data_IF_954002551683
#
_entry.id   IF_954002551683
#
_cell.length_a   1.000
_cell.length_b   1.000
_cell.length_c   1.000
_cell.angle_alpha   90.00
_cell.angle_beta   90.00
_cell.angle_gamma   90.00
#
_symmetry.space_group_name_H-M   'P 1'
#
loop_
_entity.id
_entity.type
_entity.pdbx_description
1 polymer ?
#
# COMPACT_ATOMS: atom_id res chain seq x y z
N UNK A 1 18.26 -3.81 -0.75
CA UNK A 1 17.27 -5.10 -0.56
C UNK A 1 17.43 -5.29 0.81
N UNK A 2 15.83 -5.72 1.19
CA UNK A 2 15.92 -6.12 2.44
C UNK A 2 15.24 -7.90 2.12
N UNK A 3 15.42 -8.42 3.22
CA UNK A 3 15.01 -9.78 3.38
C UNK A 3 14.78 -10.03 4.58
N UNK A 4 13.44 -10.94 4.41
CA UNK A 4 13.33 -11.01 6.54
C UNK A 4 13.82 -12.42 6.51
N UNK A 5 14.04 -12.82 7.97
CA UNK A 5 14.93 -13.60 8.29
C UNK A 5 14.40 -15.60 7.86
N UNK A 6 13.21 -15.22 7.90
CA UNK A 6 12.58 -16.37 7.34
C UNK A 6 12.35 -16.94 5.54
N UNK A 7 12.69 -15.39 5.07
CA UNK A 7 12.46 -15.83 3.71
C UNK A 7 13.60 -16.05 2.52
N UNK A 8 13.64 -16.04 1.72
CA UNK A 8 14.59 -16.82 0.55
C UNK A 8 14.92 -15.67 -0.77
N UNK A 9 16.06 -15.85 -1.34
CA UNK A 9 16.22 -16.29 -2.75
C UNK A 9 15.25 -17.20 -3.23
N UNK A 10 14.60 -16.88 -4.44
CA UNK A 10 13.58 -17.53 -5.26
C UNK A 10 14.45 -19.03 -5.87
N UNK A 11 15.66 -18.66 -6.37
CA UNK A 11 16.64 -19.90 -6.58
C UNK A 11 18.01 -19.18 -6.72
N UNK A 12 19.06 -20.27 -6.60
CA UNK A 12 20.65 -20.07 -6.26
C UNK A 12 21.01 -19.26 -7.15
N UNK A 13 20.96 -18.21 -7.94
CA UNK A 13 21.44 -17.27 -9.06
C UNK A 13 20.81 -15.68 -8.64
N UNK A 14 19.68 -15.88 -7.62
CA UNK A 14 19.12 -14.55 -7.48
C UNK A 14 19.65 -13.40 -7.28
N UNK A 15 21.04 -13.02 -6.48
CA UNK A 15 22.00 -12.25 -6.40
C UNK A 15 22.61 -12.07 -7.94
N UNK A 16 22.86 -13.25 -8.99
CA UNK A 16 23.49 -12.73 -10.16
C UNK A 16 22.06 -12.03 -11.01
N UNK A 17 20.97 -12.41 -10.83
CA UNK A 17 19.56 -11.90 -11.52
C UNK A 17 19.77 -10.60 -11.32
N UNK A 18 19.45 -9.76 -9.97
CA UNK A 18 19.51 -8.79 -9.76
C UNK A 18 21.02 -7.95 -10.34
N UNK A 19 22.17 -8.51 -9.97
CA UNK A 19 23.06 -7.74 -10.46
C UNK A 19 23.44 -7.42 -12.32
N UNK A 20 22.40 -8.75 -12.98
CA UNK A 20 22.39 -8.17 -14.56
C UNK A 20 21.20 -7.27 -14.80
N UNK A 21 20.21 -7.41 -13.70
CA UNK A 21 19.32 -6.34 -14.07
C UNK A 21 19.74 -4.46 -13.62
N UNK A 22 20.66 -4.87 -13.06
CA UNK A 22 21.42 -2.92 -12.68
C UNK A 22 22.65 -2.87 -13.19
N UNK A 23 23.17 -3.46 -13.97
CA UNK A 23 24.69 -3.48 -14.48
C UNK A 23 24.52 -3.09 -15.37
N UNK A 24 25.29 -1.66 -15.57
CA UNK A 24 25.68 -0.77 -16.61
C UNK A 24 24.50 0.12 -17.11
N UNK A 25 23.98 0.13 -15.98
CA UNK A 25 22.75 1.17 -16.09
C UNK A 25 22.21 2.09 -14.62
N UNK A 26 22.25 3.33 -14.78
CA UNK A 26 22.19 4.22 -13.48
C UNK A 26 20.62 3.87 -13.07
N UNK A 27 20.54 3.49 -11.69
CA UNK A 27 19.30 3.03 -11.07
C UNK A 27 19.23 3.69 -9.78
N UNK A 28 17.65 4.32 -9.35
CA UNK A 28 17.58 4.43 -7.73
C UNK A 28 16.63 3.20 -6.94
N UNK A 29 15.73 2.77 -8.04
CA UNK A 29 15.10 1.67 -8.00
C UNK A 29 14.81 1.01 -8.69
N UNK A 30 14.97 -0.53 -8.47
CA UNK A 30 14.38 -1.99 -9.13
C UNK A 30 13.26 -2.30 -8.06
N UNK A 31 12.22 -2.56 -9.11
CA UNK A 31 10.95 -3.16 -8.65
C UNK A 31 10.98 -4.66 -9.28
N UNK A 32 11.33 -5.54 -9.09
CA UNK A 32 11.01 -7.12 -9.37
C UNK A 32 10.03 -7.90 -8.86
N UNK A 33 9.63 -8.69 -9.80
CA UNK A 33 8.37 -9.50 -9.23
C UNK A 33 9.16 -10.23 -8.14
N UNK A 34 8.35 -11.11 -7.26
CA UNK A 34 8.33 -11.99 -6.17
C UNK A 34 7.55 -13.18 -6.07
N UNK A 35 7.97 -14.04 -5.73
CA UNK A 35 6.68 -15.50 -5.44
C UNK A 35 6.14 -15.53 -4.04
N UNK A 36 5.35 -15.76 -3.61
CA UNK A 36 4.50 -15.84 -2.54
C UNK A 36 4.21 -17.27 -2.47
N UNK A 37 4.86 -18.12 -1.27
CA UNK A 37 4.32 -18.95 -1.08
C UNK A 37 3.32 -19.51 -0.25
N UNK A 38 2.08 -19.80 -0.37
CA UNK A 38 0.55 -19.87 0.12
C UNK A 38 0.01 -21.08 0.24
N UNK A 39 -0.76 -21.80 0.71
CA UNK A 39 -1.52 -23.07 0.91
C UNK A 39 -2.74 -22.83 0.36
N UNK A 40 -2.87 -24.07 -0.42
CA UNK A 40 -4.35 -24.37 -1.10
C UNK A 40 -5.82 -24.58 -0.02
N UNK A 41 -6.89 -25.03 -0.29
CA UNK A 41 -7.43 -25.43 0.48
C UNK A 41 -7.03 -27.00 0.98
N UNK A 42 -6.40 -27.87 0.62
CA UNK A 42 -5.68 -29.07 0.76
C UNK A 42 -4.70 -28.64 1.88
N UNK A 43 -4.24 -27.40 2.23
CA UNK A 43 -3.15 -27.49 2.84
C UNK A 43 -1.91 -27.62 1.89
N UNK A 44 -1.63 -27.69 0.41
CA UNK A 44 -0.51 -27.88 -0.34
C UNK A 44 -0.13 -26.84 -0.49
N UNK A 45 1.41 -26.61 -1.08
CA UNK A 45 1.84 -25.08 -0.78
C UNK A 45 1.25 -24.77 -2.83
N UNK A 46 1.03 -23.66 -3.05
CA UNK A 46 0.87 -22.64 -3.43
C UNK A 46 1.65 -21.96 -4.15
N UNK A 47 2.21 -21.33 -5.53
CA UNK A 47 2.88 -20.33 -5.40
C UNK A 47 2.51 -19.58 -6.36
N UNK A 48 2.22 -18.41 -5.62
CA UNK A 48 1.66 -16.55 -6.42
C UNK A 48 2.97 -15.88 -6.90
N UNK A 49 3.31 -15.17 -8.29
CA UNK A 49 3.67 -14.59 -8.63
C UNK A 49 3.38 -13.01 -8.42
N UNK A 50 3.97 -11.93 -7.90
CA UNK A 50 3.02 -10.60 -7.72
C UNK A 50 4.27 -10.46 -8.49
N UNK A 51 3.82 -9.04 -9.48
CA UNK A 51 4.44 -8.49 -10.81
C UNK A 51 4.18 -6.94 -10.07
N UNK A 52 5.33 -6.17 -10.39
CA UNK A 52 4.98 -4.84 -10.03
C UNK A 52 4.25 -4.41 -8.98
N UNK A 53 4.69 -5.00 -7.96
CA UNK A 53 3.89 -4.46 -6.54
C UNK A 53 4.44 -3.79 -6.35
N UNK A 54 3.59 -2.73 -5.69
CA UNK A 54 4.35 -1.04 -5.03
C UNK A 54 4.37 -1.63 -3.43
N UNK A 55 3.35 -2.28 -2.80
CA UNK A 55 3.25 -2.38 -1.49
C UNK A 55 4.63 -3.52 -0.64
N UNK A 56 4.78 -4.26 -0.74
CA UNK A 56 5.81 -5.45 -0.13
C UNK A 56 7.01 -4.53 -0.26
N UNK A 57 7.59 -5.06 0.50
CA UNK A 57 9.59 -4.87 0.22
C UNK A 57 10.38 -5.95 -0.24
N UNK A 58 9.73 -6.88 -0.52
CA UNK A 58 9.74 -7.88 -1.61
C UNK A 58 9.81 -7.66 -3.39
N UNK A 59 11.40 -8.53 -3.04
CA UNK A 59 11.51 -8.25 -5.12
C UNK A 59 12.00 -6.72 -5.03
N UNK A 60 12.39 -5.96 -4.06
CA UNK A 60 12.99 -4.32 -4.19
C UNK A 60 14.75 -4.71 -3.84
N UNK A 61 15.04 -4.08 -4.60
CA UNK A 61 16.37 -2.85 -4.52
C UNK A 61 16.86 -1.66 -5.11
N UNK A 62 16.95 -0.96 -3.43
CA UNK A 62 17.57 0.50 -4.04
C UNK A 62 19.18 0.80 -3.98
N UNK A 63 19.69 1.62 -4.59
CA UNK A 63 20.61 2.46 -4.27
C UNK A 63 20.88 2.64 -3.11
N UNK A 64 22.33 2.51 -2.36
CA UNK A 64 21.99 2.96 -1.10
C UNK A 64 22.26 4.51 -0.86
N UNK A 65 23.08 5.23 -1.87
CA UNK A 65 23.46 6.26 -2.08
C UNK A 65 22.27 7.53 -2.54
N UNK A 66 21.10 6.51 -3.39
CA UNK A 66 19.77 7.47 -3.35
C UNK A 66 18.93 7.63 -2.29
N UNK A 67 19.22 6.56 -1.33
CA UNK A 67 18.13 6.63 -0.14
C UNK A 67 18.72 7.59 1.13
N UNK A 68 20.01 7.70 0.75
CA UNK A 68 21.04 8.55 1.73
C UNK A 68 20.72 10.04 1.21
N UNK A 69 20.86 10.88 0.06
CA UNK A 69 20.43 11.53 -0.71
C UNK A 69 19.59 12.47 -0.21
N UNK A 70 17.99 11.33 -0.58
CA UNK A 70 16.89 11.88 -0.90
C UNK A 70 15.91 11.62 0.74
N UNK A 71 17.29 11.39 1.75
CA UNK A 71 17.18 11.17 3.13
C UNK A 71 15.50 10.40 3.51
N UNK A 72 15.35 9.36 2.87
CA UNK A 72 14.32 8.08 2.73
C UNK A 72 14.73 6.96 3.80
N UNK A 73 13.94 7.03 5.16
CA UNK A 73 14.38 5.96 5.71
C UNK A 73 12.67 5.62 6.55
N UNK A 74 13.23 4.02 6.91
CA UNK A 74 11.66 3.47 7.56
C UNK A 74 11.40 5.01 8.46
N UNK A 75 9.93 4.57 9.31
CA UNK A 75 8.93 5.38 9.89
C UNK A 75 8.93 4.51 11.21
N UNK A 76 9.72 4.62 12.51
CA UNK A 76 9.50 4.24 13.84
C UNK A 76 8.72 3.72 14.39
N UNK A 77 7.45 4.94 13.99
CA UNK A 77 6.18 5.01 14.66
C UNK A 77 5.33 3.90 14.06
N UNK A 78 5.41 3.92 12.90
CA UNK A 78 4.83 2.69 12.20
C UNK A 78 4.92 1.09 12.69
N UNK A 79 4.44 0.57 12.88
CA UNK A 79 4.17 -0.96 13.06
C UNK A 79 3.67 -1.63 11.94
N UNK A 80 2.27 -1.72 11.52
CA UNK A 80 2.12 -1.79 10.18
C UNK A 80 2.24 -0.97 9.09
N UNK A 81 2.32 -1.40 7.82
CA UNK A 81 2.13 -0.97 6.76
C UNK A 81 3.35 0.46 6.53
N UNK A 82 4.40 -0.41 7.28
CA UNK A 82 5.70 0.50 7.57
C UNK A 82 6.30 0.37 5.72
N UNK A 83 6.09 -0.89 5.30
CA UNK A 83 6.58 -1.19 4.35
C UNK A 83 6.24 -0.38 2.82
N UNK A 84 5.33 -0.17 2.78
CA UNK A 84 3.88 0.24 1.85
C UNK A 84 4.29 1.96 2.35
N UNK A 85 4.74 2.65 2.89
CA UNK A 85 5.12 3.87 3.31
C UNK A 85 6.44 4.05 2.93
N UNK A 86 7.75 3.02 3.24
CA UNK A 86 8.88 3.28 2.88
C UNK A 86 8.88 2.99 1.33
N UNK A 87 8.63 1.91 0.64
CA UNK A 87 8.41 1.59 -0.73
C UNK A 87 7.99 2.79 -1.70
N UNK A 88 6.75 3.38 -1.49
CA UNK A 88 5.87 4.38 -1.87
C UNK A 88 6.87 5.63 -2.22
N UNK A 89 7.49 6.12 -1.36
CA UNK A 89 8.52 6.65 -1.47
C UNK A 89 9.67 6.44 -1.65
N UNK A 90 10.74 5.69 -1.67
CA UNK A 90 11.54 5.02 -2.83
C UNK A 90 10.87 5.08 -4.14
N UNK A 91 9.70 4.44 -4.57
CA UNK A 91 9.40 4.59 -6.21
C UNK A 91 8.83 5.70 -6.93
N UNK A 92 8.50 6.84 -5.92
CA UNK A 92 8.06 8.22 -6.38
C UNK A 92 9.07 9.33 -6.69
N UNK A 93 10.15 9.03 -5.43
CA UNK A 93 11.67 9.86 -5.11
C UNK A 93 12.77 9.29 -6.14
N UNK A 94 12.15 8.07 -6.52
CA UNK A 94 13.36 7.57 -8.04
C UNK A 94 13.17 7.95 -9.14
N UNK A 95 14.59 8.72 -9.61
CA UNK A 95 14.38 9.19 -11.16
C UNK A 95 14.46 8.13 -12.11
N UNK A 96 15.30 7.36 -11.65
CA UNK A 96 15.80 6.41 -12.42
C UNK A 96 14.80 5.19 -11.86
N UNK A 97 13.38 4.58 -12.07
CA UNK A 97 12.78 3.57 -11.45
C UNK A 97 12.68 2.16 -12.65
N UNK A 98 13.27 1.28 -12.59
CA UNK A 98 13.46 -0.12 -12.61
C UNK A 98 11.95 -0.69 -12.60
N UNK A 99 12.11 -2.24 -13.70
CA UNK A 99 10.63 -2.93 -13.38
C UNK A 99 11.44 -3.75 -13.98
N UNK A 100 11.66 -5.17 -13.32
CA UNK A 100 11.72 -6.96 -13.51
C UNK A 100 10.60 -7.54 -13.32
N UNK A 101 10.14 -8.41 -14.60
CA UNK A 101 9.38 -9.36 -14.24
C UNK A 101 9.81 -11.07 -13.90
N UNK A 102 11.69 -10.63 -13.82
CA UNK A 102 12.02 -12.07 -12.88
C UNK A 102 12.32 -12.30 -11.51
N UNK A 103 11.64 -13.07 -11.10
CA UNK A 103 11.04 -12.89 -9.46
C UNK A 103 12.89 -13.47 -9.01
N UNK A 104 13.47 -12.81 -7.97
CA UNK A 104 14.73 -13.27 -7.07
C UNK A 104 14.51 -13.55 -5.78
N UNK A 105 12.63 -13.23 -5.50
CA UNK A 105 12.67 -13.12 -3.81
C UNK A 105 11.41 -13.91 -3.98
N UNK A 106 11.96 -14.84 -2.47
CA UNK A 106 10.71 -16.08 -2.12
C UNK A 106 10.11 -15.69 -0.62
N UNK A 107 9.05 -14.81 -1.15
CA UNK A 107 8.24 -14.88 0.33
C UNK A 107 7.37 -16.25 0.80
N UNK A 108 8.00 -16.93 1.86
CA UNK A 108 7.62 -18.11 2.69
C UNK A 108 6.27 -18.39 3.26
N UNK A 109 5.92 -19.28 3.31
CA UNK A 109 4.26 -19.32 3.94
C UNK A 109 4.91 -19.83 5.36
N UNK A 110 4.44 -19.24 6.48
CA UNK A 110 4.59 -19.33 8.07
C UNK A 110 3.48 -19.42 8.61
N UNK A 111 2.84 -20.32 9.39
CA UNK A 111 1.78 -20.96 10.13
C UNK A 111 1.35 -20.33 11.12
N UNK A 112 2.56 -18.66 11.83
CA UNK A 112 2.03 -17.99 12.72
C UNK A 112 2.36 -16.64 12.12
N UNK A 113 2.13 -16.25 10.33
CA UNK A 113 2.21 -15.02 9.95
C UNK A 113 0.97 -14.08 10.36
N UNK A 114 1.33 -12.84 11.04
CA UNK A 114 0.46 -12.01 11.25
C UNK A 114 -0.69 -11.97 10.45
N UNK A 115 -0.57 -11.57 9.14
CA UNK A 115 -1.68 -11.28 7.99
C UNK A 115 -2.14 -12.18 7.22
N UNK A 116 -2.09 -13.07 7.56
CA UNK A 116 -2.46 -14.82 6.29
C UNK A 116 -3.42 -15.33 7.30
N UNK A 117 -3.58 -15.00 8.78
CA UNK A 117 -4.42 -16.03 9.20
C UNK A 117 -5.65 -15.27 10.16
N UNK A 118 -5.78 -14.11 9.99
CA UNK A 118 -7.00 -13.50 10.56
C UNK A 118 -8.04 -12.89 9.72
N UNK A 119 -8.87 -13.48 9.61
CA UNK A 119 -9.71 -13.22 8.65
C UNK A 119 -10.51 -11.63 8.74
N UNK A 120 -9.92 -10.77 9.97
CA UNK A 120 -10.44 -9.37 10.37
C UNK A 120 -9.43 -8.53 10.22
N UNK A 121 -7.89 -9.71 9.58
CA UNK A 121 -6.62 -8.62 9.49
C UNK A 121 -7.04 -7.47 9.02
N UNK A 122 -7.52 -6.95 8.08
CA UNK A 122 -7.77 -5.72 7.13
C UNK A 122 -8.63 -4.05 8.15
N UNK A 123 -9.69 -5.13 8.87
CA UNK A 123 -10.92 -4.38 9.80
C UNK A 123 -10.05 -4.21 10.90
N UNK A 124 -8.94 -4.45 11.43
CA UNK A 124 -7.86 -4.22 12.65
C UNK A 124 -7.03 -3.25 12.31
N UNK A 125 -6.15 -3.73 11.42
CA UNK A 125 -5.23 -2.54 10.71
C UNK A 125 -5.35 -1.48 9.88
N UNK A 126 -7.08 -1.82 9.43
CA UNK A 126 -6.65 -0.63 8.77
C UNK A 126 -6.67 1.43 9.00
N UNK A 127 -6.82 1.20 10.22
CA UNK A 127 -6.27 2.49 11.22
C UNK A 127 -4.64 2.83 10.93
N UNK A 128 -4.12 1.79 10.77
CA UNK A 128 -2.50 1.51 10.44
C UNK A 128 -2.30 2.47 8.98
N UNK A 129 -3.03 1.88 8.09
CA UNK A 129 -2.67 2.28 7.11
C UNK A 129 -3.38 3.55 6.71
N UNK A 130 -4.14 4.14 7.44
CA UNK A 130 -4.33 5.34 7.48
C UNK A 130 -3.39 6.77 8.17
N UNK A 131 -2.62 5.79 9.15
CA UNK A 131 -1.52 6.42 9.66
C UNK A 131 -0.55 6.44 9.07
N UNK A 132 0.05 5.38 8.07
CA UNK A 132 0.97 5.34 6.77
C UNK A 132 1.02 6.02 5.71
N UNK A 133 -0.39 6.33 5.35
CA UNK A 133 -0.94 7.23 4.24
C UNK A 133 -0.72 8.67 4.98
N UNK A 134 -1.18 8.95 6.11
CA UNK A 134 -0.93 10.46 6.45
C UNK A 134 1.01 10.79 6.37
N UNK A 135 1.63 9.37 6.92
CA UNK A 135 3.25 9.89 7.34
C UNK A 135 3.99 10.42 5.77
N UNK A 136 3.05 9.20 4.66
CA UNK A 136 3.63 9.54 3.56
C UNK A 136 3.47 11.52 2.63
N UNK A 137 1.95 11.31 3.01
CA UNK A 137 1.05 12.53 2.25
C UNK A 137 2.40 13.73 3.21
N UNK A 138 2.51 14.02 4.45
CA UNK A 138 3.30 14.68 4.97
C UNK A 138 4.93 14.53 4.66
N UNK A 139 5.28 13.55 4.19
CA UNK A 139 6.84 13.32 3.53
C UNK A 139 6.72 14.09 2.13
N UNK A 140 5.42 14.19 1.51
CA UNK A 140 5.64 14.42 0.13
C UNK A 140 5.28 15.83 0.07
N UNK A 141 4.42 17.02 1.24
CA UNK A 141 4.62 18.06 1.32
C UNK A 141 5.68 18.60 1.63
N UNK A 142 6.24 17.99 2.87
CA UNK A 142 7.44 18.27 3.28
C UNK A 142 8.56 18.37 2.19
N UNK A 143 8.60 17.65 1.19
CA UNK A 143 9.54 17.56 -0.03
C UNK A 143 9.29 18.51 -1.71
N UNK A 144 8.07 19.69 -1.05
CA UNK A 144 7.22 20.21 -2.11
C UNK A 144 6.90 19.33 -3.20
N UNK A 145 6.75 18.14 -3.12
CA UNK A 145 6.11 17.25 -3.58
C UNK A 145 4.39 17.68 -3.57
N UNK A 146 3.88 18.44 -4.21
CA UNK A 146 2.50 18.84 -4.14
C UNK A 146 1.58 17.69 -4.58
N UNK A 147 1.96 17.31 -6.19
CA UNK A 147 1.13 16.36 -6.71
C UNK A 147 1.06 15.17 -6.42
N UNK A 148 2.23 14.71 -5.93
CA UNK A 148 1.97 13.69 -5.20
C UNK A 148 1.16 13.08 -3.76
N UNK A 149 1.36 14.11 -2.89
CA UNK A 149 0.62 14.81 -1.92
C UNK A 149 -1.13 14.49 -2.16
N UNK A 150 -1.40 15.41 -3.45
CA UNK A 150 -3.09 15.55 -3.30
C UNK A 150 -3.23 14.03 -3.99
N UNK A 151 -2.47 13.36 -5.04
CA UNK A 151 -2.87 12.10 -5.49
C UNK A 151 -2.87 11.03 -3.89
N UNK A 152 -2.08 10.94 -3.66
CA UNK A 152 -1.79 9.95 -2.19
C UNK A 152 -3.20 10.52 -1.05
N UNK A 153 -3.21 11.50 -0.96
CA UNK A 153 -4.14 12.13 0.02
C UNK A 153 -5.89 11.49 -0.63
N UNK A 154 -6.21 11.66 -2.05
CA UNK A 154 -7.22 11.46 -2.66
C UNK A 154 -7.31 10.25 -2.89
N UNK A 155 -6.04 9.58 -3.11
CA UNK A 155 -6.34 7.86 -3.39
C UNK A 155 -6.36 7.61 -2.17
N UNK A 156 -6.32 7.76 -0.97
CA UNK A 156 -6.67 7.15 0.67
C UNK A 156 -7.92 7.63 0.77
N UNK A 157 -9.11 9.04 0.29
CA UNK A 157 -10.34 8.90 0.78
C UNK A 157 -10.66 8.11 -0.01
N UNK A 158 -10.85 7.99 -1.19
CA UNK A 158 -11.79 7.44 -2.29
C UNK A 158 -11.85 5.60 -1.43
N UNK A 159 -10.47 5.05 -1.80
CA UNK A 159 -10.01 3.77 -0.68
C UNK A 159 -10.89 3.64 0.55
N UNK A 160 -10.94 4.32 1.41
CA UNK A 160 -11.95 4.59 2.83
C UNK A 160 -13.21 4.45 2.39
N UNK A 161 -13.88 5.20 1.18
CA UNK A 161 -14.82 5.53 1.25
C UNK A 161 -15.38 4.09 0.22
N UNK A 162 -14.80 3.48 -0.26
CA UNK A 162 -15.26 2.03 -1.02
C UNK A 162 -15.30 0.88 0.31
N UNK A 163 -13.97 0.83 0.60
CA UNK A 163 -14.03 0.07 2.00
C UNK A 163 -15.00 -0.29 3.11
N UNK A 164 -15.31 1.04 3.51
CA UNK A 164 -16.44 1.19 4.66
C UNK A 164 -17.45 0.91 4.18
N UNK A 165 -17.52 0.94 2.62
CA UNK A 165 -18.80 0.60 2.31
C UNK A 165 -18.94 -1.22 1.47
N UNK A 166 -18.49 -1.43 2.09
CA UNK A 166 -18.10 -3.46 1.79
C UNK A 166 -19.17 -3.76 2.73
N UNK A 167 -19.72 -5.09 2.14
CA UNK A 167 -20.55 -5.72 3.22
C UNK A 167 -19.88 -6.66 4.51
N UNK A 168 -18.68 -6.83 4.73
CA UNK A 168 -17.62 -7.22 5.94
C UNK A 168 -17.92 -5.84 6.68
N UNK A 169 -17.64 -4.67 6.46
CA UNK A 169 -17.51 -3.17 6.85
C UNK A 169 -18.76 -2.90 7.61
N UNK A 170 -20.29 -3.21 6.46
CA UNK A 170 -21.07 -3.02 7.30
C UNK A 170 -22.20 -3.82 7.53
N UNK A 171 -21.15 -4.78 8.19
CA UNK A 171 -21.71 -6.25 9.26
C UNK A 171 -21.89 -5.42 10.36
N UNK A 172 -23.08 -5.90 11.66
CA UNK A 172 -23.23 -5.14 12.73
C UNK A 172 -22.09 -5.56 13.69
N UNK A 173 -21.62 -7.35 13.54
CA UNK A 173 -20.97 -7.73 14.01
C UNK A 173 -19.03 -6.94 14.55
N UNK A 174 -18.68 -6.08 13.25
CA UNK A 174 -17.65 -5.21 13.17
C UNK A 174 -17.99 -3.88 13.44
N UNK A 175 -19.51 -3.28 14.10
CA UNK A 175 -19.45 -1.54 13.54
C UNK A 175 -18.40 -1.15 15.18
N UNK A 176 -17.71 -1.57 15.84
CA UNK A 176 -16.57 -1.27 16.85
C UNK A 176 -15.28 -0.88 15.48
N UNK A 177 -14.93 -1.35 14.79
CA UNK A 177 -14.16 -1.43 13.80
C UNK A 177 -14.41 -0.34 13.27
N UNK A 178 -15.59 -0.30 12.32
CA UNK A 178 -15.91 0.76 11.42
C UNK A 178 -15.74 1.93 12.12
N UNK A 179 -16.76 1.88 13.13
CA UNK A 179 -16.78 2.62 13.97
C UNK A 179 -15.40 4.07 14.63
N UNK A 180 -14.37 2.96 14.83
CA UNK A 180 -13.29 3.70 15.38
C UNK A 180 -12.49 3.91 14.26
N UNK A 181 -12.29 2.88 12.81
CA UNK A 181 -12.10 4.00 11.32
C UNK A 181 -12.52 4.91 11.07
N UNK A 182 -13.49 4.90 11.52
CA UNK A 182 -14.52 6.13 10.67
C UNK A 182 -14.24 7.51 11.63
N UNK A 183 -14.12 7.68 12.87
CA UNK A 183 -13.03 8.55 13.80
C UNK A 183 -11.40 8.72 13.33
N UNK A 184 -11.07 8.27 12.84
CA UNK A 184 -9.38 8.10 12.65
C UNK A 184 -9.73 8.56 11.37
N UNK A 185 -10.23 8.11 10.39
CA UNK A 185 -10.63 9.16 9.14
C UNK A 185 -10.99 10.48 9.02
N UNK A 186 -12.08 10.38 9.77
CA UNK A 186 -12.63 12.12 10.13
C UNK A 186 -11.51 12.56 10.17
N UNK A 187 -10.16 12.60 10.90
CA UNK A 187 -8.93 13.54 11.55
C UNK A 187 -8.32 13.55 10.05
N UNK A 188 -8.15 12.34 9.51
CA UNK A 188 -7.62 12.27 7.87
C UNK A 188 -8.18 13.18 6.86
N UNK A 189 -9.82 12.91 7.29
CA UNK A 189 -10.63 13.94 5.69
C UNK A 189 -10.15 15.74 6.56
N UNK A 190 -10.17 15.96 7.63
CA UNK A 190 -9.99 17.48 8.22
C UNK A 190 -8.60 17.82 7.88
N UNK A 191 -7.91 16.92 7.84
CA UNK A 191 -6.55 17.63 7.64
C UNK A 191 -6.07 17.64 6.35
N UNK A 192 -6.40 16.74 4.97
CA UNK A 192 -6.13 16.74 3.48
C UNK A 192 -7.09 16.58 3.01
N UNK A 193 -8.73 17.15 3.44
CA UNK A 193 -9.73 17.26 2.40
C UNK A 193 -9.40 18.85 1.23
N UNK A 194 -8.41 19.74 1.74
CA UNK A 194 -8.23 21.03 0.57
C UNK A 194 -7.00 20.14 -0.23
N UNK A 195 -6.01 19.20 -0.25
CA UNK A 195 -5.45 18.83 -0.97
C UNK A 195 -6.48 17.41 -2.27
N UNK A 196 -7.77 17.26 -1.26
CA UNK A 196 -8.55 16.55 -2.43
C UNK A 196 -9.11 17.25 -3.20
N UNK A 197 -9.54 18.52 -2.85
CA UNK A 197 -10.40 19.85 -3.64
C UNK A 197 -9.68 20.17 -4.68
N UNK A 198 -8.21 20.35 -4.21
CA UNK A 198 -7.28 20.83 -5.47
C UNK A 198 -6.83 20.35 -6.72
N UNK A 199 -7.47 18.53 -6.57
CA UNK A 199 -6.95 18.02 -7.58
C UNK A 199 -7.88 18.19 -8.68
N UNK A 200 -6.83 17.92 -9.86
CA UNK A 200 -8.10 17.79 -11.24
C UNK A 200 -9.20 16.85 -11.19
N UNK A 201 -10.53 16.92 -12.26
CA UNK A 201 -11.33 16.16 -12.07
C UNK A 201 -11.05 14.96 -12.69
N UNK A 202 -9.88 15.18 -14.02
CA UNK A 202 -9.61 14.05 -14.59
C UNK A 202 -8.81 12.94 -14.07
N UNK A 203 -8.11 13.49 -12.88
CA UNK A 203 -7.16 12.94 -12.31
C UNK A 203 -7.72 12.35 -10.94
N UNK A 204 -8.74 12.91 -10.73
CA UNK A 204 -9.55 12.34 -9.89
C UNK A 204 -10.59 11.08 -9.71
N UNK A 205 -11.03 11.02 -11.11
CA UNK A 205 -11.89 10.38 -11.97
C UNK A 205 -11.17 8.47 -12.38
N UNK A 206 -9.50 9.37 -12.56
CA UNK A 206 -8.59 8.10 -13.01
C UNK A 206 -8.24 7.40 -11.60
N UNK A 207 -8.33 8.15 -10.23
CA UNK A 207 -7.99 7.03 -9.14
C UNK A 207 -9.30 6.69 -8.92
N UNK A 208 -10.77 7.32 -8.90
CA UNK A 208 -11.55 6.44 -8.87
C UNK A 208 -11.65 4.98 -9.59
N UNK A 209 -11.52 4.83 -10.54
CA UNK A 209 -11.83 3.97 -11.96
C UNK A 209 -10.65 2.64 -10.97
N UNK A 210 -9.28 3.21 -11.16
CA UNK A 210 -8.74 2.43 -10.38
C UNK A 210 -8.38 2.16 -8.88
N UNK A 211 -9.26 2.14 -8.62
CA UNK A 211 -9.12 1.96 -6.60
C UNK A 211 -11.05 0.99 -7.39
N UNK A 212 -12.02 1.32 -8.26
CA UNK A 212 -12.83 0.47 -8.49
C UNK A 212 -12.61 -0.73 -8.87
N UNK A 213 -11.45 -0.62 -9.88
CA UNK A 213 -10.99 -1.46 -10.68
C UNK A 213 -10.14 -2.69 -9.71
N UNK A 214 -9.55 -2.57 -8.66
CA UNK A 214 -8.83 -2.97 -7.79
C UNK A 214 -10.10 -4.17 -7.01
N UNK A 215 -11.03 -2.99 -6.26
CA UNK A 215 -11.53 -3.45 -5.62
C UNK A 215 -13.16 -5.07 -6.14
N UNK A 216 -13.26 -4.72 -7.42
CA UNK A 216 -13.94 -5.55 -8.51
C UNK A 216 -13.50 -6.80 -8.44
N UNK A 217 -12.32 -6.75 -8.28
CA UNK A 217 -11.38 -8.27 -8.03
C UNK A 217 -11.44 -9.06 -6.88
N UNK A 218 -11.30 -7.97 -5.70
CA UNK A 218 -11.78 -8.27 -3.82
C UNK A 218 -12.85 -9.04 -3.78
N UNK A 219 -14.00 -8.27 -4.27
CA UNK A 219 -15.51 -8.53 -4.00
C UNK A 219 -16.51 -7.36 -4.44
N UNK A 220 -17.87 -7.95 -4.16
CA UNK A 220 -18.90 -6.76 -4.19
C UNK A 220 -18.62 -5.68 -3.43
N UNK A 221 -18.75 -4.49 -4.18
CA UNK A 221 -18.89 -3.40 -3.70
C UNK A 221 -20.36 -2.37 -3.52
N UNK A 222 -21.10 -2.64 -1.86
CA UNK A 222 -21.88 -1.72 -1.32
C UNK A 222 -22.37 -0.33 -1.80
N UNK A 223 -22.42 0.29 -2.53
CA UNK A 223 -22.79 1.29 -2.52
C UNK A 223 -24.31 2.04 -1.65
N UNK A 224 -24.35 2.53 -0.69
CA UNK A 224 -24.96 2.19 0.40
C UNK A 224 -24.89 4.30 0.28
N UNK A 225 -24.15 4.78 0.43
CA UNK A 225 -24.27 6.26 0.63
C UNK A 225 -23.24 6.49 -0.72
N UNK A 226 -24.09 7.75 -1.66
CA UNK A 226 -22.84 8.40 -2.66
C UNK A 226 -22.10 9.10 -1.32
N UNK A 227 -20.94 9.51 -1.77
CA UNK A 227 -19.27 9.98 -1.36
C UNK A 227 -20.30 11.15 -0.52
N UNK A 228 -20.40 12.44 -0.87
CA UNK A 228 -21.19 13.28 -0.40
C UNK A 228 -21.89 13.09 1.16
N UNK A 229 -22.64 12.11 0.57
CA UNK A 229 -23.73 11.83 2.20
C UNK A 229 -22.90 11.09 3.14
N UNK A 230 -21.97 10.04 2.86
CA UNK A 230 -21.04 9.71 3.67
C UNK A 230 -19.92 10.96 4.09
N UNK A 231 -19.33 11.45 3.48
CA UNK A 231 -18.31 12.56 4.32
C UNK A 231 -19.07 13.43 4.96
N UNK A 232 -20.43 14.02 4.64
CA UNK A 232 -21.47 14.72 5.78
C UNK A 232 -21.77 13.90 7.10
N UNK A 233 -21.95 12.63 6.96
CA UNK A 233 -21.79 11.60 8.27
C UNK A 233 -20.51 11.97 9.14
N UNK A 234 -19.41 11.40 8.39
CA UNK A 234 -17.90 11.51 8.99
C UNK A 234 -17.61 13.13 9.86
N UNK A 235 -18.28 14.13 9.30
CA UNK A 235 -18.27 15.65 9.82
C UNK A 235 -19.37 15.70 10.74
N UNK A 236 -19.81 14.90 10.80
CA UNK A 236 -20.79 15.56 11.79
C UNK A 236 -20.95 14.33 13.04
N UNK A 237 -20.01 13.28 13.04
CA UNK A 237 -19.40 12.31 14.01
C UNK A 237 -18.92 13.09 15.31
N UNK A 238 -19.58 12.64 16.80
CA UNK A 238 -19.11 13.47 17.71
C UNK A 238 -18.05 13.15 18.05
#
# INVERSE_FOLDING_TARGET
MFCDADDMFYNACGLFIIFREINGAGFDSLVSAFVEETRDSKKQPLYINHNMDSTFVHGKVHRRQFLLDENIRWNDELIIHEDSYFNCLCQRLAKELKYSQTPFYLWRWRDASVCRHDPKYILKTYNNMLDSNTALVKQFLKRDKKEEAMFYATSMIYDAYFTMNKDEWLNQENKEYRYATEKRFKDYWFEFKELHESISQDLKTQIIMGIKNRMYTEGMILETLTFNEWIKQIENML
#
